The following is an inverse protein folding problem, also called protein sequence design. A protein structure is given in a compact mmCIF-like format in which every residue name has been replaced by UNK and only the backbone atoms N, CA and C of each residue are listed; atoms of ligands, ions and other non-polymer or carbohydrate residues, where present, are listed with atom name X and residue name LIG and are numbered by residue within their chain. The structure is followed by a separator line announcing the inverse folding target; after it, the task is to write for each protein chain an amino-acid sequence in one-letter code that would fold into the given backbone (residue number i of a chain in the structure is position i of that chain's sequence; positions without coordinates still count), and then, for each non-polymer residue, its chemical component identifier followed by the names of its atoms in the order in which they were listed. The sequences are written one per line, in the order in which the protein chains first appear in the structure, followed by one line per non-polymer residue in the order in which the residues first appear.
data_IF_359454556525
#
_entry.id   IF_359454556525
#
_cell.length_a   1.000
_cell.length_b   1.000
_cell.length_c   1.000
_cell.angle_alpha   90.00
_cell.angle_beta   90.00
_cell.angle_gamma   90.00
#
_symmetry.space_group_name_H-M   'P 1'
#
loop_
_entity.id
_entity.type
_entity.pdbx_description
1 polymer ?
#
# COMPACT_ATOMS: atom_id res chain seq x y z
N UNK A 1 21.21 8.84 10.39
CA UNK A 1 20.97 8.90 9.33
C UNK A 1 19.80 10.23 8.96
N UNK A 2 19.54 10.70 8.59
CA UNK A 2 18.61 12.00 8.02
C UNK A 2 18.24 11.62 6.28
N UNK A 3 17.25 11.48 5.88
CA UNK A 3 16.78 11.54 4.70
C UNK A 3 15.79 12.75 4.24
N UNK A 4 16.18 13.87 3.65
CA UNK A 4 15.26 15.32 3.48
C UNK A 4 14.51 14.63 2.08
N UNK A 5 13.66 15.05 1.93
CA UNK A 5 12.98 14.94 0.62
C UNK A 5 12.68 16.19 -0.17
N UNK A 6 12.58 16.56 -1.17
CA UNK A 6 11.66 17.91 -1.73
C UNK A 6 10.97 17.45 -2.88
N UNK A 7 9.53 17.56 -3.50
CA UNK A 7 8.97 17.47 -4.62
C UNK A 7 8.24 18.55 -5.02
N UNK A 8 8.68 19.16 -6.47
CA UNK A 8 7.80 20.08 -6.51
C UNK A 8 7.46 19.86 -8.17
N UNK A 9 6.06 19.71 -8.64
CA UNK A 9 5.30 19.88 -9.69
C UNK A 9 5.66 21.13 -10.59
N UNK A 10 5.38 20.90 -12.02
CA UNK A 10 5.57 22.01 -12.82
C UNK A 10 3.79 22.00 -14.03
N UNK A 11 3.71 22.60 -14.65
CA UNK A 11 2.91 23.05 -15.23
C UNK A 11 3.44 21.97 -16.85
N UNK A 12 4.20 21.76 -17.00
CA UNK A 12 4.78 20.23 -17.69
C UNK A 12 5.24 18.94 -17.14
N UNK A 13 5.57 18.81 -15.79
CA UNK A 13 5.70 17.69 -14.70
C UNK A 13 4.29 18.11 -13.66
N UNK A 14 3.09 17.69 -13.80
CA UNK A 14 1.98 17.95 -12.74
C UNK A 14 1.68 16.88 -12.13
N UNK A 15 2.44 15.41 -12.54
CA UNK A 15 1.85 14.11 -12.21
C UNK A 15 3.74 14.05 -11.64
N UNK A 16 4.06 13.68 -10.16
CA UNK A 16 5.36 13.71 -9.56
C UNK A 16 5.13 12.35 -8.71
N UNK A 17 6.14 11.13 -8.33
CA UNK A 17 6.22 10.57 -6.90
C UNK A 17 7.33 10.65 -6.87
N UNK A 18 7.75 10.79 -5.56
CA UNK A 18 9.09 10.28 -4.89
C UNK A 18 9.02 9.61 -3.61
N UNK A 19 9.63 8.74 -3.67
CA UNK A 19 9.43 7.50 -2.59
C UNK A 19 11.26 7.51 -1.55
N UNK A 20 11.37 7.47 -0.40
CA UNK A 20 12.10 6.43 0.39
C UNK A 20 11.80 4.93 -0.04
N UNK A 21 12.36 3.88 -0.85
CA UNK A 21 12.23 2.92 -1.27
C UNK A 21 13.53 2.12 -1.01
N UNK A 22 12.97 0.82 0.21
CA UNK A 22 13.43 -0.08 0.36
C UNK A 22 13.27 -1.62 -0.27
N UNK A 23 13.84 -1.75 -1.00
CA UNK A 23 13.92 -2.47 -2.42
C UNK A 23 14.56 -3.85 -1.77
N UNK A 24 14.16 -4.87 -1.55
CA UNK A 24 15.24 -6.12 -1.67
C UNK A 24 15.38 -6.75 -3.54
N UNK A 25 14.98 -6.16 -4.76
CA UNK A 25 15.10 -6.81 -5.70
C UNK A 25 16.65 -6.37 -6.48
N UNK A 26 16.51 -7.25 -6.96
CA UNK A 26 18.21 -6.89 -8.12
C UNK A 26 17.51 -7.50 -9.41
N UNK A 27 17.45 -6.47 -10.31
CA UNK A 27 17.35 -6.76 -12.05
C UNK A 27 15.98 -5.69 -11.95
N UNK A 28 14.75 -6.58 -12.99
CA UNK A 28 14.27 -6.01 -13.02
C UNK A 28 12.87 -6.16 -11.74
N UNK A 29 12.28 -4.71 -11.69
CA UNK A 29 11.67 -4.17 -10.44
C UNK A 29 9.95 -4.16 -10.82
N UNK A 30 9.01 -5.52 -11.12
CA UNK A 30 7.87 -4.81 -11.44
C UNK A 30 6.84 -3.79 -11.27
N UNK A 31 7.52 -3.04 -12.81
CA UNK A 31 6.54 -2.05 -13.13
C UNK A 31 8.34 -1.12 -14.11
N UNK A 32 9.15 -1.28 -13.37
CA UNK A 32 10.29 -0.26 -14.42
C UNK A 32 10.87 -1.19 -15.23
N UNK A 33 11.36 -0.49 -16.36
CA UNK A 33 12.06 -1.29 -17.90
C UNK A 33 13.50 -1.17 -17.47
N UNK A 34 14.03 -0.50 -16.19
CA UNK A 34 15.54 -0.91 -15.51
C UNK A 34 15.97 -1.50 -14.79
N UNK A 35 16.84 -2.58 -14.51
CA UNK A 35 17.27 -3.02 -13.23
C UNK A 35 17.92 -2.10 -12.25
N UNK A 36 16.99 -2.27 -11.26
CA UNK A 36 17.34 -1.25 -9.99
C UNK A 36 18.28 -2.72 -8.52
N UNK A 37 18.81 -1.77 -7.69
CA UNK A 37 19.47 -2.54 -6.75
C UNK A 37 19.41 -1.35 -5.65
N UNK A 38 18.20 -2.72 -4.57
CA UNK A 38 18.05 -2.34 -3.74
C UNK A 38 18.55 -2.15 -2.39
N UNK A 39 18.10 -1.58 -1.45
CA UNK A 39 18.90 -1.43 -0.44
C UNK A 39 18.68 -2.38 0.70
N UNK A 40 17.47 -3.19 0.89
CA UNK A 40 17.34 -4.23 2.05
C UNK A 40 18.01 -5.79 0.85
N UNK A 41 18.31 -6.26 2.49
CA UNK A 41 19.23 -7.53 2.00
C UNK A 41 18.63 -8.88 2.18
N UNK A 42 17.11 -8.59 2.73
CA UNK A 42 16.14 -9.65 3.45
C UNK A 42 14.72 -9.42 2.91
N UNK A 43 13.68 -10.30 1.77
CA UNK A 43 12.37 -10.22 1.66
C UNK A 43 11.64 -10.36 3.16
N UNK A 44 11.33 -9.32 3.41
CA UNK A 44 10.26 -9.80 4.70
C UNK A 44 8.90 -10.31 4.39
N UNK A 45 8.36 -11.36 4.99
CA UNK A 45 7.28 -11.94 5.02
C UNK A 45 6.14 -12.06 5.77
N UNK A 46 5.04 -11.98 5.60
CA UNK A 46 3.87 -11.73 6.50
C UNK A 46 3.66 -12.54 6.84
N UNK A 47 3.22 -12.94 8.42
CA UNK A 47 2.54 -11.84 9.16
C UNK A 47 3.99 -11.48 10.14
N UNK A 48 5.15 -12.05 9.97
CA UNK A 48 6.41 -11.85 10.59
C UNK A 48 7.47 -10.62 10.48
N UNK A 49 6.66 -8.93 10.57
CA UNK A 49 7.69 -8.39 10.78
C UNK A 49 7.28 -6.98 10.88
N UNK A 50 7.85 -6.15 11.25
CA UNK A 50 7.76 -4.90 12.10
C UNK A 50 8.49 -3.56 11.05
N UNK A 51 7.57 -2.72 10.86
CA UNK A 51 8.65 -1.50 10.28
C UNK A 51 8.60 -0.11 11.34
N UNK A 52 9.94 0.25 11.81
CA UNK A 52 10.16 1.31 12.52
C UNK A 52 10.69 2.59 11.68
N UNK A 53 10.17 3.41 11.90
CA UNK A 53 11.11 4.86 11.47
C UNK A 53 10.24 6.48 12.07
N UNK A 54 10.96 7.54 12.11
CA UNK A 54 10.56 8.75 12.57
C UNK A 54 9.77 9.37 11.42
N UNK A 55 9.24 9.91 11.05
CA UNK A 55 8.71 10.91 9.78
C UNK A 55 7.73 12.08 10.00
N UNK A 56 8.42 13.21 9.63
CA UNK A 56 8.10 14.39 9.91
C UNK A 56 7.22 15.10 8.35
N UNK A 57 6.51 15.00 7.78
CA UNK A 57 5.69 15.96 6.72
C UNK A 57 5.83 17.63 7.25
N UNK A 58 6.86 18.09 6.40
CA UNK A 58 6.48 19.37 6.39
C UNK A 58 5.77 20.34 5.49
N UNK A 59 5.95 19.83 4.03
CA UNK A 59 4.59 19.86 3.43
C UNK A 59 4.40 18.89 2.32
N UNK A 60 2.44 18.81 2.56
CA UNK A 60 1.59 17.68 2.00
C UNK A 60 2.13 17.31 0.46
N UNK A 61 1.93 18.05 -0.55
CA UNK A 61 1.86 18.35 -2.24
C UNK A 61 0.93 18.76 -2.37
N UNK A 62 -0.07 19.07 -1.60
CA UNK A 62 -1.23 19.64 -2.21
C UNK A 62 -3.00 19.16 -1.63
N UNK A 63 -4.09 19.39 -1.67
CA UNK A 63 -4.78 18.00 -1.48
C UNK A 63 -5.31 17.25 -1.75
N UNK A 64 -4.72 16.65 -3.27
CA UNK A 64 -5.26 15.98 -4.06
C UNK A 64 -3.61 14.90 -3.81
N UNK A 65 -2.82 15.19 -3.03
CA UNK A 65 -1.96 14.69 -3.41
C UNK A 65 -2.07 13.26 -2.14
N UNK A 66 -0.91 12.15 -2.56
CA UNK A 66 -1.28 10.77 -1.80
C UNK A 66 0.03 10.64 -1.55
N UNK A 67 0.08 10.87 -0.01
CA UNK A 67 1.40 10.49 1.16
C UNK A 67 0.92 9.57 1.55
N UNK A 68 2.21 8.46 1.51
CA UNK A 68 2.10 6.98 1.68
C UNK A 68 2.91 6.66 3.15
N UNK A 69 2.52 6.79 4.06
CA UNK A 69 2.75 6.03 5.58
C UNK A 69 3.64 4.94 5.21
N UNK A 70 3.37 4.17 4.46
CA UNK A 70 3.66 3.02 3.98
C UNK A 70 2.71 2.24 2.83
N UNK A 71 3.81 2.26 1.52
CA UNK A 71 3.58 2.13 0.39
C UNK A 71 4.19 0.27 0.11
N UNK A 72 3.49 -0.62 -0.29
CA UNK A 72 4.37 -2.15 -0.36
C UNK A 72 3.90 -2.40 -1.07
N UNK A 73 5.16 -2.92 -1.95
CA UNK A 73 4.99 -3.78 -3.61
C UNK A 73 5.18 -5.22 -2.83
N UNK A 74 4.88 -5.97 -3.76
CA UNK A 74 5.06 -7.57 -4.13
C UNK A 74 4.36 -8.10 -5.06
N UNK A 75 4.86 -9.44 -5.57
CA UNK A 75 3.90 -10.30 -6.97
C UNK A 75 4.26 -11.71 -6.30
N UNK A 76 2.90 -11.57 -7.00
CA UNK A 76 2.15 -13.60 -7.06
C UNK A 76 1.11 -13.83 -7.97
N UNK A 77 0.71 -15.21 -8.39
CA UNK A 77 -0.04 -15.19 -9.40
C UNK A 77 -1.23 -15.66 -8.68
N UNK A 78 -2.48 -15.63 -9.43
CA UNK A 78 -3.47 -15.54 -8.47
C UNK A 78 -3.64 -16.99 -8.05
N UNK A 79 -2.97 -18.20 -8.32
CA UNK A 79 -2.55 -19.62 -7.95
C UNK A 79 -2.20 -19.39 -6.65
N UNK A 80 -1.52 -17.92 -6.13
CA UNK A 80 -0.89 -18.27 -4.47
C UNK A 80 0.61 -18.57 -5.48
N UNK A 81 1.14 -19.14 -6.36
CA UNK A 81 2.38 -19.15 -6.76
C UNK A 81 2.94 -18.15 -6.62
N UNK A 82 4.66 -18.22 -6.47
CA UNK A 82 5.59 -16.94 -6.98
C UNK A 82 5.52 -16.84 -8.54
N UNK A 83 5.13 -14.85 -9.22
CA UNK A 83 5.42 -14.35 -9.59
C UNK A 83 7.01 -15.46 -10.47
N UNK A 84 7.18 -15.67 -12.12
CA UNK A 84 8.03 -15.91 -12.58
C UNK A 84 8.75 -14.92 -14.03
N UNK A 85 8.04 -13.68 -13.77
CA UNK A 85 8.14 -12.98 -14.93
C UNK A 85 7.08 -13.42 -16.61
N UNK A 86 6.43 -13.76 -16.07
CA UNK A 86 5.09 -14.88 -17.07
C UNK A 86 3.85 -12.88 -17.20
N UNK A 87 4.31 -12.06 -18.06
CA UNK A 87 3.22 -10.73 -17.95
C UNK A 87 1.95 -11.05 -17.79
N UNK A 88 1.22 -12.15 -18.56
CA UNK A 88 -0.19 -12.62 -18.32
C UNK A 88 -0.42 -13.22 -17.38
N UNK A 89 0.08 -13.91 -16.24
CA UNK A 89 0.41 -14.67 -14.82
C UNK A 89 0.67 -14.10 -13.57
N UNK A 90 1.58 -13.24 -13.66
CA UNK A 90 2.30 -12.46 -13.01
C UNK A 90 1.21 -11.35 -12.70
N UNK A 91 0.79 -11.00 -11.12
CA UNK A 91 0.18 -10.19 -10.09
C UNK A 91 0.78 -9.13 -9.59
N UNK A 92 1.10 -7.90 -9.86
CA UNK A 92 1.96 -7.29 -8.99
C UNK A 92 0.99 -6.52 -8.14
N UNK A 93 1.24 -6.71 -6.70
CA UNK A 93 0.45 -6.31 -5.40
C UNK A 93 0.89 -5.12 -5.09
N UNK A 94 -0.06 -4.29 -4.25
CA UNK A 94 0.18 -3.03 -3.47
C UNK A 94 -0.73 -2.95 -2.42
N UNK A 95 0.04 -2.64 -1.52
CA UNK A 95 -0.87 -1.96 0.05
C UNK A 95 -0.64 -0.46 0.38
N UNK A 96 -0.92 0.14 0.66
CA UNK A 96 -0.83 1.64 0.26
C UNK A 96 -1.50 2.20 1.51
N UNK A 97 -1.43 3.00 2.68
CA UNK A 97 -1.90 3.85 3.56
C UNK A 97 -1.77 5.35 3.28
N UNK A 98 -2.69 6.11 2.98
CA UNK A 98 -2.36 7.42 2.93
C UNK A 98 -2.52 8.39 3.67
N UNK A 99 -1.89 9.31 4.37
CA UNK A 99 -2.05 10.17 5.57
C UNK A 99 -2.42 11.27 5.06
N UNK A 100 -2.41 11.85 4.25
CA UNK A 100 -3.36 12.93 3.74
C UNK A 100 -4.69 13.25 4.26
N UNK A 101 -5.44 14.04 5.04
CA UNK A 101 -6.65 14.17 5.71
C UNK A 101 -7.63 14.09 4.93
N UNK A 102 -6.97 14.92 3.48
CA UNK A 102 -8.28 15.48 2.85
C UNK A 102 -8.67 14.30 1.73
N UNK A 103 -8.08 12.92 1.59
CA UNK A 103 -7.92 11.85 1.14
C UNK A 103 -9.50 11.43 1.26
N UNK A 104 -10.70 11.36 0.60
CA UNK A 104 -11.86 10.90 0.46
C UNK A 104 -12.22 8.87 0.60
N UNK A 105 -13.11 8.31 1.74
CA UNK A 105 -13.00 7.17 1.14
C UNK A 105 -13.81 7.26 -0.06
N UNK A 106 -13.39 6.33 -1.28
CA UNK A 106 -14.38 6.10 -2.39
C UNK A 106 -14.90 4.86 -2.08
N UNK A 107 -14.26 3.39 -1.15
CA UNK A 107 -15.28 2.68 -0.68
C UNK A 107 -16.46 2.97 -0.09
N UNK A 108 -17.78 2.62 -0.29
CA UNK A 108 -18.71 3.27 0.53
C UNK A 108 -20.02 2.40 -0.06
N UNK A 109 -20.65 2.09 1.20
CA UNK A 109 -22.09 1.26 1.13
C UNK A 109 -22.89 1.22 0.07
N UNK A 110 -22.98 2.88 -0.59
CA UNK A 110 -23.44 2.86 -1.48
C UNK A 110 -23.39 2.60 -3.11
N UNK A 111 -22.24 2.25 -3.33
CA UNK A 111 -21.08 2.39 -4.34
C UNK A 111 -20.06 1.28 -3.72
N UNK A 112 -19.87 -0.53 -3.87
CA UNK A 112 -19.31 -0.79 -3.31
C UNK A 112 -18.13 -1.45 -3.96
N UNK A 113 -18.04 -1.23 -5.22
CA UNK A 113 -16.91 -1.61 -6.28
C UNK A 113 -15.73 -1.22 -5.79
N UNK A 114 -15.67 0.29 -5.37
CA UNK A 114 -13.93 0.16 -4.48
C UNK A 114 -13.54 -0.35 -3.05
N UNK A 115 -14.53 -1.31 -2.94
CA UNK A 115 -14.46 -1.95 -1.19
C UNK A 115 -13.79 -3.08 -2.02
N UNK A 116 -12.83 -3.86 -0.84
CA UNK A 116 -12.80 -5.26 -0.64
C UNK A 116 -14.04 -5.88 -1.05
N UNK A 117 -13.89 -7.20 -0.67
CA UNK A 117 -15.10 -7.59 -0.37
C UNK A 117 -15.33 -8.44 0.82
N UNK A 118 -14.47 -8.26 1.95
CA UNK A 118 -14.41 -8.30 2.90
C UNK A 118 -13.36 -7.83 3.79
N UNK A 119 -13.25 -7.29 5.37
CA UNK A 119 -12.42 -7.13 6.05
C UNK A 119 -12.16 -8.39 7.06
N UNK A 120 -11.14 -8.43 7.61
CA UNK A 120 -10.63 -9.29 9.15
C UNK A 120 -10.17 -8.55 9.62
N UNK A 121 -10.68 -8.66 10.83
CA UNK A 121 -10.08 -8.00 12.71
C UNK A 121 -8.62 -8.34 13.06
N UNK A 122 -8.16 -7.93 13.72
CA UNK A 122 -7.55 -8.67 14.94
C UNK A 122 -7.30 -10.00 15.35
N UNK A 123 -8.70 -9.92 15.37
CA UNK A 123 -9.44 -11.43 15.78
C UNK A 123 -9.50 -12.14 15.02
N UNK A 124 -9.14 -12.30 14.09
CA UNK A 124 -10.27 -13.21 12.97
C UNK A 124 -11.42 -13.23 12.25
N UNK A 125 -12.32 -12.31 12.82
CA UNK A 125 -13.75 -12.09 12.74
C UNK A 125 -14.08 -11.53 10.85
N UNK A 126 -14.61 -12.09 10.07
CA UNK A 126 -14.39 -11.50 8.62
C UNK A 126 -15.74 -11.06 8.62
N UNK A 127 -16.13 -9.67 8.11
CA UNK A 127 -16.96 -8.85 7.78
C UNK A 127 -17.18 -8.48 6.64
N UNK A 128 -18.16 -8.91 5.71
CA UNK A 128 -18.49 -8.70 4.30
C UNK A 128 -18.62 -7.72 4.23
N UNK A 129 -18.69 -6.86 3.09
CA UNK A 129 -18.91 -5.37 2.39
C UNK A 129 -20.22 -5.07 2.24
N UNK A 130 -21.39 -6.84 2.45
CA UNK A 130 -22.47 -5.79 2.38
C UNK A 130 -23.13 -6.00 3.64
N UNK A 131 -22.38 -6.04 4.82
CA UNK A 131 -22.74 -6.00 6.22
C UNK A 131 -22.66 -3.92 5.87
N UNK A 132 -23.48 -3.35 5.64
CA UNK A 132 -22.95 -2.04 5.94
C UNK A 132 -23.09 -1.34 7.02
N UNK A 133 -23.68 -2.35 8.25
CA UNK A 133 -23.73 -1.77 9.55
C UNK A 133 -21.89 -1.81 10.47
N UNK A 134 -21.40 -3.13 10.20
CA UNK A 134 -20.31 -3.66 10.75
C UNK A 134 -18.87 -3.42 9.69
N UNK A 135 -19.20 -3.15 8.86
CA UNK A 135 -17.73 -3.22 7.29
C UNK A 135 -17.48 -1.63 7.71
N UNK A 136 -16.00 -1.51 7.87
CA UNK A 136 -15.29 -0.30 8.15
C UNK A 136 -15.00 0.12 6.84
N UNK A 137 -15.90 0.99 6.28
CA UNK A 137 -15.60 1.51 4.55
C UNK A 137 -14.83 2.95 4.85
N UNK A 138 -14.67 3.52 5.88
CA UNK A 138 -13.84 4.72 5.83
C UNK A 138 -12.65 4.37 5.61
N UNK A 139 -12.48 3.38 6.18
CA UNK A 139 -10.45 2.38 6.56
C UNK A 139 -10.54 2.34 5.48
N UNK A 140 -11.05 2.54 4.42
CA UNK A 140 -10.63 1.72 2.64
C UNK A 140 -10.91 2.89 1.84
N UNK A 141 -9.44 3.90 1.57
CA UNK A 141 -10.17 4.66 0.09
C UNK A 141 -10.22 4.03 -1.03
N UNK A 142 -9.86 3.04 -1.47
CA UNK A 142 -10.32 1.85 -2.57
C UNK A 142 -9.55 0.23 -2.56
N UNK A 143 -10.04 -0.30 -3.46
CA UNK A 143 -9.70 -1.61 -3.73
C UNK A 143 -9.89 -1.65 -5.47
N UNK A 144 -9.13 -2.02 -6.06
CA UNK A 144 -8.72 -2.86 -7.13
C UNK A 144 -8.54 -4.47 -7.66
N UNK A 145 -9.04 -4.76 -8.36
CA UNK A 145 -8.69 -6.27 -8.20
C UNK A 145 -7.80 -6.49 -9.83
N UNK A 146 -7.67 -7.80 -9.89
CA UNK A 146 -6.33 -8.05 -10.85
C UNK A 146 -6.93 -7.93 -11.84
N UNK A 147 -6.22 -7.55 -13.25
CA UNK A 147 -7.02 -7.59 -14.49
C UNK A 147 -7.33 -9.02 -15.47
N UNK A 148 -6.66 -10.07 -14.76
CA UNK A 148 -6.68 -11.61 -15.22
C UNK A 148 -6.90 -12.32 -13.65
N UNK A 149 -8.24 -12.50 -12.70
CA UNK A 149 -8.57 -12.88 -12.20
C UNK A 149 -10.23 -13.18 -12.61
N UNK A 150 -10.17 -14.49 -12.49
CA UNK A 150 -11.61 -15.57 -13.39
C UNK A 150 -12.77 -15.14 -12.64
N UNK A 151 -12.57 -15.11 -10.89
CA UNK A 151 -14.02 -15.14 -10.09
C UNK A 151 -13.93 -14.09 -8.68
N UNK A 152 -13.28 -13.18 -9.73
CA UNK A 152 -13.66 -12.04 -8.59
C UNK A 152 -15.04 -11.86 -8.40
N UNK A 153 -15.23 -11.53 -7.20
CA UNK A 153 -16.65 -11.06 -6.26
C UNK A 153 -17.21 -9.80 -7.18
N UNK A 154 -18.28 -9.56 -7.64
CA UNK A 154 -18.75 -8.66 -8.21
C UNK A 154 -19.84 -7.72 -7.09
N UNK A 155 -20.25 -6.46 -7.03
CA UNK A 155 -19.25 -5.65 -7.62
C UNK A 155 -17.66 -5.22 -7.90
N UNK A 156 -17.44 -5.42 -8.22
CA UNK A 156 -15.35 -5.13 -8.53
C UNK A 156 -15.38 -4.44 -9.78
N UNK A 157 -14.33 -3.50 -9.46
CA UNK A 157 -13.51 -2.37 -10.44
C UNK A 157 -12.48 -3.21 -10.69
N UNK A 158 -11.77 -3.61 -11.60
CA UNK A 158 -9.97 -3.98 -12.06
C UNK A 158 -9.58 -2.54 -11.87
N UNK A 159 -8.16 -2.82 -11.88
CA UNK A 159 -7.06 -1.99 -11.67
C UNK A 159 -6.21 -1.43 -13.12
N UNK A 160 -5.93 -0.77 -13.41
CA UNK A 160 -5.96 0.24 -14.73
C UNK A 160 -5.10 -0.81 -15.59
N UNK A 161 -4.97 -1.40 -16.76
CA UNK A 161 -4.18 -1.81 -17.40
C UNK A 161 -2.69 -1.53 -18.03
N UNK A 162 -2.32 0.04 -17.64
CA UNK A 162 -1.53 0.71 -18.25
C UNK A 162 -0.39 1.16 -17.93
N UNK A 163 -0.49 1.54 -16.37
CA UNK A 163 0.37 1.54 -15.30
C UNK A 163 1.68 0.55 -15.38
N UNK A 164 1.42 -0.65 -15.48
CA UNK A 164 1.73 -1.77 -15.46
C UNK A 164 2.10 -2.90 -16.56
N UNK A 165 2.97 -3.28 -16.88
CA UNK A 165 3.15 -3.88 -18.17
C UNK A 165 2.33 -6.00 -17.89
N UNK A 166 2.49 -5.97 -16.51
CA UNK A 166 1.48 -7.44 -15.63
C UNK A 166 0.39 -6.47 -15.13
N UNK A 167 -1.04 -7.49 -14.73
CA UNK A 167 -2.08 -7.54 -14.25
C UNK A 167 -1.69 -6.70 -12.63
N UNK A 168 -2.25 -5.66 -11.86
CA UNK A 168 -1.76 -4.96 -10.77
C UNK A 168 -3.67 -5.31 -9.92
N UNK A 169 -2.82 -5.21 -8.63
CA UNK A 169 -3.98 -5.29 -8.17
C UNK A 169 -3.80 -4.15 -6.51
N UNK A 170 -4.28 -3.31 -5.92
CA UNK A 170 -4.45 -2.04 -5.07
C UNK A 170 -5.29 -2.57 -4.28
N UNK A 171 -4.35 -2.03 -3.04
CA UNK A 171 -4.98 -1.53 -1.63
C UNK A 171 -4.71 -0.65 -0.84
N UNK A 172 -5.89 0.39 -1.14
CA UNK A 172 -5.33 1.54 -0.57
C UNK A 172 -6.03 1.96 0.78
N UNK A 173 -5.80 2.13 2.05
CA UNK A 173 -6.10 1.98 3.19
C UNK A 173 -6.19 3.46 3.44
N UNK A 174 -6.79 3.62 4.64
CA UNK A 174 -7.18 5.19 5.36
C UNK A 174 -6.87 5.02 6.82
N UNK A 175 -6.51 6.34 7.48
CA UNK A 175 -6.39 6.53 9.08
C UNK A 175 -7.30 5.86 9.61
N UNK A 176 -8.27 4.89 10.51
CA UNK A 176 -8.83 4.38 10.89
C UNK A 176 -8.72 3.59 12.11
N UNK A 177 -9.62 3.55 13.09
CA UNK A 177 -9.51 2.91 14.41
C UNK A 177 -8.82 1.12 14.25
N UNK A 178 -9.81 0.65 13.24
CA UNK A 178 -9.57 -0.45 13.16
C UNK A 178 -8.22 -0.88 12.87
N UNK A 179 -7.29 -0.33 12.57
CA UNK A 179 -5.88 -0.92 12.25
C UNK A 179 -4.87 -0.11 13.71
N UNK A 180 -5.63 0.70 14.76
CA UNK A 180 -4.83 1.06 15.56
C UNK A 180 -4.03 -0.47 16.57
N UNK A 181 -4.25 -1.13 16.64
CA UNK A 181 -3.68 -2.92 16.83
C UNK A 181 -2.54 -3.14 16.25
N UNK A 182 -2.89 -2.48 14.82
CA UNK A 182 -1.36 -2.60 14.10
C UNK A 182 -0.69 -1.63 14.48
N UNK A 183 -0.75 -0.06 14.65
CA UNK A 183 0.17 0.87 15.51
C UNK A 183 -0.08 1.84 13.69
N UNK A 184 -0.65 1.69 13.08
CA UNK A 184 -0.93 2.71 12.18
C UNK A 184 -2.22 3.54 12.32
N UNK A 185 -2.12 4.89 12.46
CA UNK A 185 -3.02 6.13 12.30
C UNK A 185 -4.27 5.40 12.61
N UNK A 186 -4.79 5.85 13.33
CA UNK A 186 -6.40 5.88 14.29
C UNK A 186 -7.36 7.07 13.66
N UNK A 187 -7.01 8.44 13.09
CA UNK A 187 -7.21 9.60 12.89
C UNK A 187 -6.95 10.16 11.87
N UNK A 188 -7.69 11.06 10.92
CA UNK A 188 -7.36 11.23 9.93
C UNK A 188 -6.34 12.82 10.81
N UNK A 189 -5.11 13.16 9.80
CA UNK A 189 -4.32 14.14 10.30
C UNK A 189 -3.42 13.61 11.41
N UNK A 190 -3.30 12.19 12.20
CA UNK A 190 -2.67 11.44 12.68
C UNK A 190 -1.25 11.41 12.07
N UNK A 191 0.36 12.07 12.52
CA UNK A 191 1.22 11.66 11.50
C UNK A 191 1.13 12.90 10.36
N UNK A 192 0.50 13.59 10.45
CA UNK A 192 0.31 14.70 9.13
C UNK A 192 0.93 16.13 9.34
N UNK A 193 1.04 17.13 8.84
CA UNK A 193 1.66 18.19 8.99
C UNK A 193 1.89 19.02 10.24
N UNK A 194 2.82 19.22 10.76
CA UNK A 194 2.84 19.00 12.18
C UNK A 194 2.80 18.34 13.71
N UNK A 195 3.03 17.39 13.04
CA UNK A 195 2.53 15.87 13.76
C UNK A 195 3.68 14.56 13.76
N UNK A 196 4.73 15.60 13.76
CA UNK A 196 6.48 14.63 13.71
C UNK A 196 6.47 13.39 14.69
N UNK A 197 6.20 12.11 14.24
CA UNK A 197 5.85 10.99 15.07
C UNK A 197 6.97 10.01 14.10
N UNK A 198 7.16 8.93 15.64
CA UNK A 198 8.19 7.73 15.90
C UNK A 198 7.02 6.47 15.22
N UNK A 199 6.90 6.14 14.23
CA UNK A 199 5.73 4.59 13.86
C UNK A 199 6.49 3.51 14.26
N UNK A 200 6.05 2.91 14.68
CA UNK A 200 6.04 1.21 14.91
C UNK A 200 5.46 0.75 14.49
N UNK A 201 4.94 0.02 13.09
CA UNK A 201 3.94 -0.54 12.20
C UNK A 201 3.98 -1.90 12.63
N UNK A 202 3.08 -2.58 13.06
CA UNK A 202 2.93 -4.53 12.72
C UNK A 202 2.44 -4.59 11.47
N UNK A 203 3.49 -4.24 10.36
CA UNK A 203 2.91 -4.26 8.50
C UNK A 203 3.28 -5.89 8.19
N UNK A 204 3.44 -6.81 8.90
CA UNK A 204 3.54 -7.87 8.57
C UNK A 204 2.10 -8.67 8.83
N UNK A 205 1.32 -8.23 10.09
CA UNK A 205 0.51 -8.66 10.54
C UNK A 205 -0.85 -8.39 9.57
N UNK A 206 -0.74 -6.38 9.46
CA UNK A 206 -2.00 -6.24 8.58
C UNK A 206 -2.09 -6.60 7.48
N UNK A 207 -0.78 -6.41 6.71
CA UNK A 207 -0.47 -7.14 5.19
C UNK A 207 -1.14 -8.72 4.76
N UNK A 208 -1.02 -9.53 6.22
CA UNK A 208 -1.72 -10.80 5.94
C UNK A 208 -3.53 -10.77 6.12
N UNK A 209 -3.55 -9.62 7.07
CA UNK A 209 -5.18 -9.57 7.17
C UNK A 209 -6.03 -9.31 5.80
N UNK A 210 -5.60 -8.08 5.17
CA UNK A 210 -5.99 -7.78 4.16
C UNK A 210 -6.54 -8.69 2.89
N UNK A 211 -7.10 -8.06 2.38
CA UNK A 211 -7.91 -9.08 1.36
C UNK A 211 -7.06 -8.61 0.36
N UNK A 212 -6.62 -9.91 -0.75
CA UNK A 212 -5.88 -9.92 -2.15
C UNK A 212 -6.72 -10.98 -2.51
N UNK A 213 -7.00 -10.68 -3.67
CA UNK A 213 -7.82 -11.63 -4.59
C UNK A 213 -6.89 -12.82 -5.02
N UNK A 214 -6.91 -13.92 -4.88
CA UNK A 214 -7.22 -15.86 -4.41
C UNK A 214 -8.25 -16.49 -5.67
N UNK A 215 -7.28 -17.26 -6.61
CA UNK A 215 -8.38 -18.04 -7.29
C UNK A 215 -9.03 -19.29 -6.03
N UNK A 216 -10.35 -19.59 -6.00
CA UNK A 216 -10.88 -20.50 -5.37
C UNK A 216 -10.42 -21.80 -5.58
N UNK A 217 -9.96 -22.73 -4.48
CA UNK A 217 -9.26 -24.23 -4.38
C UNK A 217 -7.89 -23.87 -4.76
N UNK A 218 -7.25 -22.89 -4.58
CA UNK A 218 -5.46 -22.47 -4.91
C UNK A 218 -5.04 -22.09 -3.44
N UNK A 219 -4.03 -22.78 -3.38
CA UNK A 219 -3.03 -23.02 -2.14
C UNK A 219 -2.86 -21.45 -1.72
N UNK A 220 -3.08 -21.02 -0.33
CA UNK A 220 -3.03 -19.48 -0.15
C UNK A 220 -1.27 -19.07 -0.36
N UNK A 221 -1.45 -17.63 -0.90
CA UNK A 221 0.08 -16.91 -1.44
C UNK A 221 0.53 -16.82 -0.38
N UNK A 222 2.03 -17.04 -0.58
CA UNK A 222 3.16 -16.50 0.74
C UNK A 222 3.39 -14.96 0.44
N UNK A 223 3.02 -14.03 1.01
CA UNK A 223 2.89 -12.84 1.08
C UNK A 223 4.29 -12.43 1.08
N UNK A 224 5.69 -11.89 0.52
CA UNK A 224 6.72 -11.84 0.47
C UNK A 224 6.92 -10.48 -0.08
N UNK A 225 7.43 -9.15 0.91
CA UNK A 225 7.20 -7.97 0.71
C UNK A 225 8.52 -7.12 -0.03
N UNK A 226 8.80 -7.66 -1.76
CA UNK A 226 10.26 -6.87 -1.96
C UNK A 226 10.34 -5.32 -2.32
N UNK A 227 9.45 -4.85 -1.76
CA UNK A 227 9.36 -2.96 -1.42
C UNK A 227 8.32 -2.94 -0.69
N UNK A 228 9.24 -2.41 0.48
CA UNK A 228 8.83 -1.23 1.16
C UNK A 228 9.21 -0.11 1.10
N UNK A 229 8.27 1.25 1.21
CA UNK A 229 8.28 2.61 0.60
C UNK A 229 7.44 3.47 1.50
N UNK A 230 8.02 5.01 1.36
CA UNK A 230 7.38 5.76 1.70
C UNK A 230 7.55 6.73 1.28
N UNK A 231 6.35 7.96 1.23
CA UNK A 231 6.98 9.60 0.34
C UNK A 231 5.48 9.36 -0.49
N UNK A 232 5.95 10.10 -1.25
CA UNK A 232 4.50 10.99 -1.97
C UNK A 232 4.32 10.96 -3.14
N UNK A 233 3.31 10.88 -3.95
CA UNK A 233 2.37 10.80 -4.76
C UNK A 233 1.50 12.37 -5.43
N UNK A 234 2.07 13.25 -6.18
CA UNK A 234 1.13 14.34 -6.33
C UNK A 234 0.68 14.17 -7.58
N UNK A 235 -0.53 14.14 -7.77
CA UNK A 235 -1.05 13.77 -9.28
C UNK A 235 -2.13 15.50 -9.58
N UNK A 236 -2.07 15.23 -11.10
CA UNK A 236 -2.23 16.50 -11.77
C UNK A 236 -2.52 17.93 -11.56
N UNK A 237 -1.55 18.47 -10.57
CA UNK A 237 -1.50 19.67 -9.84
C UNK A 237 -0.77 20.42 -10.09
N UNK A 238 -0.07 21.10 -11.02
CA UNK A 238 1.20 21.53 -10.79
C UNK A 238 1.40 23.25 -9.59
N UNK A 239 2.69 23.06 -9.55
CA UNK A 239 3.37 24.06 -8.84
C UNK A 239 2.91 23.57 -7.25
N UNK A 240 2.67 22.34 -7.02
CA UNK A 240 2.26 21.56 -5.77
C UNK A 240 3.75 21.38 -5.03
N UNK A 241 3.85 21.53 -4.00
CA UNK A 241 5.38 20.90 -3.21
C UNK A 241 5.07 20.41 -2.05
N UNK A 242 5.65 19.07 -2.06
CA UNK A 242 5.90 18.30 -0.91
C UNK A 242 7.14 17.97 -0.62
N UNK A 243 7.23 18.09 0.69
CA UNK A 243 8.82 18.06 1.86
C UNK A 243 8.35 17.36 2.75
N UNK A 244 9.53 16.37 3.60
CA UNK A 244 9.46 15.68 4.22
C UNK A 244 10.69 15.18 4.76
N UNK A 245 10.75 14.82 5.97
CA UNK A 245 11.72 14.21 6.27
C UNK A 245 11.86 12.68 6.97
N UNK A 246 13.07 11.52 6.87
CA UNK A 246 12.68 10.44 7.47
C UNK A 246 13.58 9.96 7.95
N UNK A 247 13.65 9.08 9.61
CA UNK A 247 15.04 8.72 10.16
C UNK A 247 14.35 7.46 10.67
N UNK A 248 15.75 7.08 11.17
CA UNK A 248 15.20 5.80 11.93
C UNK A 248 14.48 4.70 10.97
N UNK A 249 14.91 4.31 9.78
CA UNK A 249 14.14 3.45 9.16
C UNK A 249 14.59 2.09 9.38
N UNK A 250 13.81 1.28 10.04
CA UNK A 250 14.58 -0.47 10.59
C UNK A 250 13.33 -1.45 10.10
N UNK A 251 13.46 -2.36 9.22
CA UNK A 251 12.68 -3.62 8.82
C UNK A 251 13.10 -4.56 9.93
N UNK A 252 12.25 -5.02 11.14
CA UNK A 252 12.30 -5.93 11.98
C UNK A 252 11.67 -7.08 12.04
N UNK A 253 12.35 -7.91 11.67
CA UNK A 253 12.40 -9.31 11.56
C UNK A 253 12.35 -10.07 13.00
N UNK A 254 11.74 -11.03 13.44
CA UNK A 254 12.13 -11.66 14.75
C UNK A 254 12.91 -13.20 14.24
N UNK A 255 14.17 -13.09 15.05
CA UNK A 255 14.69 -14.34 14.93
C UNK A 255 14.06 -15.09 14.89
N UNK A 256 14.60 -16.44 13.72
CA UNK A 256 14.01 -17.84 14.18
C UNK A 256 14.81 -18.56 14.98
N UNK A 257 13.69 -18.82 15.81
CA UNK A 257 13.54 -19.88 17.10
C UNK A 257 14.38 -21.20 16.44
#
# INVERSE_FOLDING_TARGET
WIFHHVLRTSTKYPWLMLYLRSDATFGFSGGYHYPTRGMSKIIPESPNFKVRFTLNVIRGGGPSSQFYLMDMGSCWKNNGNPCDGNVTSDVTRYNEMILNPETPSWCKPDSPKLCPPYHIFPNGTRIHRNDTTHFPYEAYHMYCAPGNGEHIEQPSVHCDPYSNPQPQEILQILPHPVWGDYGYPTRKGDGWIGDPRTWELDVGRLSHSLYFYQDPGTKPARRKWSSINLGTEIYKEPNQVAEWTVTDFDILVPKKK
#
